data_IF_180892122006
#
_entry.id   IF_180892122006
#
_cell.length_a   1.000
_cell.length_b   1.000
_cell.length_c   1.000
_cell.angle_alpha   90.00
_cell.angle_beta   90.00
_cell.angle_gamma   90.00
#
_symmetry.space_group_name_H-M   'P 1'
#
loop_
_entity.id
_entity.type
_entity.pdbx_description
1 polymer ?
#
# COMPACT_ATOMS: atom_id res chain seq x y z
N UNK A 1 -14.89 -9.89 0.59
CA UNK A 1 -14.41 -9.16 -0.30
C UNK A 1 -12.37 -9.03 -0.61
N UNK A 2 -12.35 -9.10 -2.17
CA UNK A 2 -10.90 -8.82 -2.76
C UNK A 2 -10.54 -7.10 -2.88
N UNK A 3 -9.32 -7.36 -2.09
CA UNK A 3 -8.50 -6.30 -2.38
C UNK A 3 -7.41 -6.35 -2.85
N UNK A 4 -7.00 -5.29 -4.34
CA UNK A 4 -5.89 -4.83 -4.84
C UNK A 4 -4.68 -4.65 -4.24
N UNK A 5 -3.26 -5.62 -4.61
CA UNK A 5 -1.79 -4.61 -3.70
C UNK A 5 -1.23 -4.26 -4.80
N UNK A 6 -0.73 -2.76 -4.30
CA UNK A 6 -0.04 -2.35 -5.19
C UNK A 6 1.50 -2.09 -4.89
N UNK A 7 2.16 -2.77 -5.43
CA UNK A 7 3.35 -3.10 -4.81
C UNK A 7 4.55 -2.19 -5.79
N UNK A 8 5.66 -1.52 -4.81
CA UNK A 8 5.92 -0.28 -5.65
C UNK A 8 5.13 0.81 -5.63
N UNK A 9 4.32 1.25 -4.13
CA UNK A 9 3.16 2.13 -4.55
C UNK A 9 3.28 3.18 -4.49
N UNK A 10 4.85 3.82 -4.12
CA UNK A 10 5.67 4.79 -3.70
C UNK A 10 6.20 5.64 -4.67
N UNK A 11 6.61 4.63 -6.38
CA UNK A 11 6.88 4.65 -7.30
C UNK A 11 6.59 5.65 -7.59
N UNK A 12 6.10 6.90 -9.34
CA UNK A 12 5.96 7.45 -10.18
C UNK A 12 4.61 6.48 -10.43
N UNK A 13 4.33 5.19 -11.23
CA UNK A 13 3.36 4.59 -11.24
C UNK A 13 2.47 3.92 -10.44
N UNK A 14 3.26 3.62 -8.96
CA UNK A 14 2.80 3.05 -7.95
C UNK A 14 1.50 3.90 -7.52
N UNK A 15 2.07 5.30 -7.49
CA UNK A 15 1.16 6.10 -6.83
C UNK A 15 0.18 6.84 -7.80
N UNK A 16 0.10 6.73 -9.27
CA UNK A 16 -0.90 7.30 -10.55
C UNK A 16 -1.71 5.93 -10.32
N UNK A 17 -1.44 4.54 -10.30
CA UNK A 17 -1.98 3.47 -9.81
C UNK A 17 -2.99 3.08 -8.62
N UNK A 18 -2.40 3.98 -7.69
CA UNK A 18 -3.10 4.13 -6.51
C UNK A 18 -4.64 5.02 -6.17
N UNK A 19 -4.02 6.28 -6.93
CA UNK A 19 -5.01 7.48 -6.81
C UNK A 19 -6.39 6.66 -7.83
N UNK A 20 -5.55 6.48 -8.87
CA UNK A 20 -6.96 5.98 -9.89
C UNK A 20 -7.82 4.86 -8.90
N UNK A 21 -6.99 3.53 -8.82
CA UNK A 21 -7.66 2.75 -7.73
C UNK A 21 -8.86 3.16 -6.83
N UNK A 22 -8.13 4.24 -6.04
CA UNK A 22 -8.89 5.14 -5.02
C UNK A 22 -9.82 5.72 -5.44
N UNK A 23 -10.30 5.97 -7.16
CA UNK A 23 -11.28 7.49 -7.53
C UNK A 23 -12.29 6.04 -8.14
N UNK A 24 -11.47 4.94 -8.24
CA UNK A 24 -12.93 4.10 -8.93
C UNK A 24 -13.19 3.05 -7.81
N UNK A 25 -13.06 3.60 -6.26
CA UNK A 25 -13.72 2.68 -5.02
C UNK A 25 -13.23 1.27 -4.98
N UNK A 26 -11.91 1.08 -5.25
CA UNK A 26 -10.90 -0.21 -5.25
C UNK A 26 -10.73 -0.11 -4.11
N UNK A 27 -10.77 -1.44 -3.22
CA UNK A 27 -10.31 -1.62 -2.12
C UNK A 27 -8.45 -1.87 -2.21
N UNK A 28 -7.67 -0.84 -1.89
CA UNK A 28 -6.48 -1.45 -2.23
C UNK A 28 -5.12 -1.59 -0.85
N UNK A 29 -4.42 -2.47 -1.10
CA UNK A 29 -3.41 -2.37 -0.19
C UNK A 29 -1.81 -1.65 -0.65
N UNK A 30 -1.18 -0.87 -0.64
CA UNK A 30 0.16 -0.48 -1.15
C UNK A 30 1.29 -1.00 -0.05
N UNK A 31 2.13 -1.36 -1.14
CA UNK A 31 3.29 -1.90 -0.42
C UNK A 31 4.39 -1.25 -1.35
N UNK A 32 5.80 -1.35 -0.55
CA UNK A 32 7.16 -1.14 -0.98
C UNK A 32 8.20 -1.02 0.18
N UNK A 33 9.19 -0.61 -0.30
CA UNK A 33 10.59 -1.03 0.88
C UNK A 33 10.51 0.30 1.15
N UNK A 34 10.24 1.55 0.89
CA UNK A 34 10.53 2.52 1.94
C UNK A 34 8.62 3.04 2.85
N UNK A 35 9.14 2.56 4.23
CA UNK A 35 7.97 2.95 4.76
C UNK A 35 7.63 4.18 5.38
N UNK A 36 8.60 5.25 5.32
CA UNK A 36 8.47 6.63 5.40
C UNK A 36 7.77 7.36 4.30
N UNK A 37 7.92 6.55 3.03
CA UNK A 37 6.95 7.10 1.60
C UNK A 37 6.24 6.31 1.55
N UNK A 38 5.71 5.00 2.37
CA UNK A 38 4.20 4.64 2.18
C UNK A 38 3.76 5.44 3.35
N UNK A 39 4.12 5.94 4.62
CA UNK A 39 2.94 6.31 5.20
C UNK A 39 2.67 8.23 4.78
N UNK A 40 3.64 8.30 4.47
CA UNK A 40 2.80 9.66 3.82
C UNK A 40 1.99 9.57 2.47
N UNK A 41 2.06 8.13 1.60
CA UNK A 41 1.07 8.19 0.67
C UNK A 41 -0.12 7.68 1.05
N UNK A 42 -0.39 6.66 2.68
CA UNK A 42 -1.41 6.34 3.09
C UNK A 42 -2.08 7.56 3.54
N UNK A 43 -1.61 8.77 3.56
CA UNK A 43 -2.40 9.75 4.40
C UNK A 43 -2.85 10.55 3.63
N UNK A 44 -2.39 10.50 2.76
CA UNK A 44 -2.47 11.61 1.00
C UNK A 44 -3.86 10.78 0.51
N UNK A 45 -3.51 9.25 -0.10
CA UNK A 45 -4.41 8.46 -0.46
C UNK A 45 -5.78 8.17 0.44
N UNK A 46 -6.00 8.81 1.63
CA UNK A 46 -6.96 8.54 2.49
C UNK A 46 -6.91 7.23 3.28
N UNK A 47 -6.31 6.38 2.74
CA UNK A 47 -5.96 4.45 3.28
C UNK A 47 -6.77 4.79 4.92
N UNK A 48 -7.53 4.66 5.70
CA UNK A 48 -7.81 4.16 7.00
C UNK A 48 -7.59 2.94 7.14
N UNK A 49 -6.34 2.12 6.90
CA UNK A 49 -6.65 0.32 6.90
C UNK A 49 -4.90 -0.01 6.54
N UNK A 50 -4.23 0.50 7.50
CA UNK A 50 -3.16 0.59 7.38
C UNK A 50 -2.39 -0.93 7.21
N UNK A 51 -2.05 -1.66 6.09
CA UNK A 51 -1.76 -3.01 6.34
C UNK A 51 -0.42 -2.93 5.80
N UNK A 52 0.53 -2.44 6.73
CA UNK A 52 1.94 -2.23 6.27
C UNK A 52 2.45 -3.91 6.11
N UNK A 53 3.08 -4.17 4.28
CA UNK A 53 3.98 -5.14 4.23
C UNK A 53 5.62 -4.26 4.10
N UNK A 54 6.66 -4.26 4.67
CA UNK A 54 7.56 -4.31 5.66
C UNK A 54 8.16 -5.32 4.49
N UNK A 55 8.99 -5.44 3.30
CA UNK A 55 9.84 -6.11 2.51
C UNK A 55 10.99 -6.23 2.82
N UNK A 56 11.49 -6.56 4.10
CA UNK A 56 12.62 -7.23 4.39
C UNK A 56 12.63 -8.90 4.19
N UNK A 57 13.55 -9.19 3.38
CA UNK A 57 13.21 -10.82 3.23
C UNK A 57 13.36 -11.59 4.70
N UNK A 58 14.34 -11.06 5.05
CA UNK A 58 13.91 -11.61 6.84
C UNK A 58 13.22 -11.30 7.93
N UNK A 59 12.05 -10.70 7.45
CA UNK A 59 11.05 -10.47 8.19
C UNK A 59 9.48 -11.25 7.98
N UNK A 60 9.93 -12.31 8.90
CA UNK A 60 8.57 -13.58 8.79
C UNK A 60 7.77 -12.38 9.74
N UNK A 61 6.78 -11.62 8.93
CA UNK A 61 5.49 -11.06 9.70
C UNK A 61 4.55 -12.13 9.29
N UNK A 62 4.55 -12.94 10.18
CA UNK A 62 3.32 -14.15 10.47
C UNK A 62 1.57 -12.90 10.33
N UNK A 63 1.23 -13.28 9.54
CA UNK A 63 -0.27 -12.53 9.81
C UNK A 63 -1.43 -12.60 10.55
N UNK A 64 -1.22 -11.83 12.19
CA UNK A 64 -1.81 -12.65 13.16
C UNK A 64 -3.48 -11.67 12.70
N UNK A 65 -4.37 -11.88 12.26
CA UNK A 65 -5.55 -11.58 12.31
C UNK A 65 -6.05 -10.10 12.13
#
# INVERSE_FOLDING_TARGET
MKKLMIYGATSYTGRTAATYAREAGIDIIIAGRDGAALADLALIAGQRDQRLIWTNPDSRHSPTL
#
